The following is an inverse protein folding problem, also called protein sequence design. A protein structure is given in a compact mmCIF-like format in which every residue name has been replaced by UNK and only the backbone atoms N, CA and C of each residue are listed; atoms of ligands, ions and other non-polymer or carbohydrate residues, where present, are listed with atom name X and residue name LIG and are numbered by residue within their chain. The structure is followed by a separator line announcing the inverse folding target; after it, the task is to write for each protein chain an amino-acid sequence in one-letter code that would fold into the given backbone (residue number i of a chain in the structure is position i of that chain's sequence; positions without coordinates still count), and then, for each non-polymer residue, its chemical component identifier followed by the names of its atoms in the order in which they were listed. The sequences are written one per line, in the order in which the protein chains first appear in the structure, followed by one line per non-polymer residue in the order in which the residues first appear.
data_IF_692110535497
#
_entry.id   IF_692110535497
#
_cell.length_a   1.000
_cell.length_b   1.000
_cell.length_c   1.000
_cell.angle_alpha   90.00
_cell.angle_beta   90.00
_cell.angle_gamma   90.00
#
_symmetry.space_group_name_H-M   'P 1'
#
loop_
_entity.id
_entity.type
_entity.pdbx_description
1 polymer ?
#
# COMPACT_ATOMS: atom_id res chain seq x y z
N UNK A 1 2.12 -22.16 -15.99
CA UNK A 1 1.05 -21.25 -15.75
C UNK A 1 0.30 -19.94 -16.15
N UNK A 2 -0.55 -19.64 -16.59
CA UNK A 2 -0.71 -18.05 -16.54
C UNK A 2 -1.72 -17.54 -15.34
N UNK A 3 -0.86 -16.16 -15.09
CA UNK A 3 -1.94 -15.53 -13.75
C UNK A 3 -2.13 -14.04 -14.02
N UNK A 4 -2.39 -13.67 -13.27
CA UNK A 4 -3.50 -12.20 -13.35
C UNK A 4 -3.32 -11.30 -12.71
N UNK A 5 -2.39 -9.99 -12.23
CA UNK A 5 -2.40 -9.52 -11.51
C UNK A 5 -3.47 -8.07 -11.58
N UNK A 6 -4.62 -7.94 -10.57
CA UNK A 6 -5.36 -6.54 -10.94
C UNK A 6 -4.51 -5.16 -10.16
N UNK A 7 -4.55 -3.96 -11.57
CA UNK A 7 -3.93 -2.92 -10.94
C UNK A 7 -3.16 -2.29 -11.64
N UNK A 8 -2.61 -0.96 -11.76
CA UNK A 8 -1.85 -0.46 -12.81
C UNK A 8 -0.84 0.56 -11.86
N UNK A 9 -0.34 0.43 -10.45
CA UNK A 9 0.17 1.12 -9.83
C UNK A 9 1.82 0.44 -9.79
N UNK A 10 2.90 0.93 -9.14
CA UNK A 10 4.15 0.69 -8.91
C UNK A 10 4.23 -0.91 -7.96
N UNK A 11 2.94 -1.38 -7.07
CA UNK A 11 2.84 -2.24 -6.40
C UNK A 11 2.54 -3.64 -7.21
N UNK A 12 1.45 -3.21 -8.17
CA UNK A 12 1.09 -4.44 -9.40
C UNK A 12 2.36 -4.42 -10.46
N UNK A 13 2.72 -3.77 -10.70
CA UNK A 13 4.51 -3.81 -11.32
C UNK A 13 5.41 -4.36 -10.49
N UNK A 14 5.46 -4.48 -9.37
CA UNK A 14 6.60 -5.09 -9.12
C UNK A 14 6.00 -6.57 -8.29
N UNK A 15 4.50 -6.70 -8.04
CA UNK A 15 4.40 -8.01 -7.70
C UNK A 15 4.29 -8.36 -9.31
N UNK A 16 4.00 -8.03 -10.46
CA UNK A 16 3.71 -8.93 -11.77
C UNK A 16 4.94 -9.23 -12.18
N UNK A 17 6.20 -7.96 -11.55
CA UNK A 17 7.92 -8.53 -12.08
C UNK A 17 8.24 -9.68 -11.48
N UNK A 18 8.15 -9.72 -9.98
CA UNK A 18 7.96 -11.21 -9.25
C UNK A 18 7.70 -12.25 -9.83
N UNK A 19 6.45 -11.92 -9.94
CA UNK A 19 5.66 -13.61 -10.20
C UNK A 19 6.09 -14.06 -11.47
N UNK A 20 6.59 -12.81 -12.66
CA UNK A 20 7.22 -13.04 -13.97
C UNK A 20 8.75 -14.44 -13.86
N UNK A 21 9.21 -13.55 -12.84
CA UNK A 21 10.45 -14.57 -12.50
C UNK A 21 10.61 -16.30 -12.38
N UNK A 22 9.38 -16.48 -11.72
CA UNK A 22 8.85 -17.82 -11.71
C UNK A 22 9.21 -18.61 -12.58
N UNK A 23 9.89 -20.10 -13.26
CA UNK A 23 9.96 -20.97 -14.22
C UNK A 23 8.59 -21.29 -14.52
N UNK A 24 7.85 -21.07 -13.33
CA UNK A 24 6.59 -21.97 -13.66
C UNK A 24 5.03 -20.93 -14.20
N UNK A 25 5.72 -19.76 -14.52
CA UNK A 25 4.50 -18.86 -15.17
C UNK A 25 5.20 -19.30 -16.88
N UNK A 26 4.13 -18.45 -17.68
CA UNK A 26 3.89 -18.54 -18.89
C UNK A 26 3.62 -17.21 -19.13
N UNK A 27 3.05 -16.67 -18.39
CA UNK A 27 2.51 -15.24 -18.81
C UNK A 27 1.98 -14.78 -17.18
N UNK A 28 2.29 -13.51 -17.07
CA UNK A 28 1.55 -12.66 -16.59
C UNK A 28 0.44 -11.64 -16.57
N UNK A 29 -0.36 -11.79 -16.62
CA UNK A 29 -1.55 -10.49 -17.31
C UNK A 29 -1.74 -9.74 -16.41
N UNK A 30 -1.69 -8.16 -16.93
CA UNK A 30 -2.24 -6.99 -15.33
C UNK A 30 -3.29 -6.69 -16.28
N UNK A 31 -4.20 -5.96 -15.69
CA UNK A 31 -5.48 -5.60 -15.82
C UNK A 31 -5.65 -4.03 -14.99
N UNK A 32 -5.48 -3.29 -15.63
CA UNK A 32 -5.41 -2.65 -16.40
C UNK A 32 -3.47 -2.49 -16.98
N UNK A 33 -2.70 -2.18 -16.06
CA UNK A 33 -1.35 -2.19 -16.47
C UNK A 33 -0.66 -1.10 -16.77
N UNK A 34 0.05 -0.81 -16.82
CA UNK A 34 0.83 0.47 -16.87
C UNK A 34 1.96 0.34 -18.40
N UNK A 35 2.84 1.44 -18.07
CA UNK A 35 3.49 1.81 -19.32
C UNK A 35 4.60 0.73 -19.28
N UNK A 36 5.06 0.84 -18.08
CA UNK A 36 6.51 0.23 -17.57
C UNK A 36 6.03 -1.93 -17.89
N UNK A 37 4.31 -2.32 -17.30
CA UNK A 37 4.05 -3.51 -17.69
C UNK A 37 4.17 -3.64 -19.14
N UNK A 38 4.09 -2.80 -19.55
CA UNK A 38 3.73 -2.53 -21.57
C UNK A 38 5.05 -3.19 -22.25
N UNK A 39 5.83 -2.99 -21.37
CA UNK A 39 7.53 -2.88 -21.65
C UNK A 39 7.96 -4.29 -21.36
N UNK A 40 7.84 -5.05 -20.33
CA UNK A 40 8.06 -6.58 -20.17
C UNK A 40 7.52 -7.62 -20.70
N UNK A 41 8.27 -8.17 -22.07
CA UNK A 41 7.55 -8.99 -22.52
C UNK A 41 6.88 -10.13 -21.84
N UNK A 42 7.11 -10.65 -20.64
CA UNK A 42 7.12 -11.84 -19.60
C UNK A 42 5.61 -11.23 -19.33
N UNK A 43 4.99 -9.83 -19.66
CA UNK A 43 3.71 -9.69 -18.81
C UNK A 43 2.85 -8.96 -19.55
N UNK A 44 1.77 -9.17 -19.92
CA UNK A 44 0.69 -8.95 -20.99
C UNK A 44 -0.29 -7.86 -20.15
N UNK A 45 -0.42 -6.33 -20.67
CA UNK A 45 -1.41 -5.83 -20.87
C UNK A 45 -2.54 -6.13 -20.71
N UNK A 46 -3.72 -6.07 -19.94
CA UNK A 46 -5.27 -6.02 -20.84
C UNK A 46 -6.24 -5.01 -20.39
N UNK A 47 -6.55 -4.13 -21.11
CA UNK A 47 -7.04 -3.22 -20.71
C UNK A 47 -8.99 -3.66 -19.86
N UNK A 48 -8.93 -4.20 -18.90
CA UNK A 48 -10.35 -4.46 -18.23
C UNK A 48 -9.89 -3.76 -16.83
N UNK A 49 -11.13 -3.63 -16.26
CA UNK A 49 -11.09 -3.54 -14.92
C UNK A 49 -12.31 -3.68 -14.17
N UNK A 50 -13.33 -4.29 -14.86
CA UNK A 50 -14.52 -4.45 -14.56
C UNK A 50 -14.32 -5.66 -14.14
N UNK A 51 -15.11 -6.19 -12.65
CA UNK A 51 -14.99 -7.65 -12.03
C UNK A 51 -15.73 -8.36 -12.39
N UNK A 52 -16.81 -8.41 -13.08
CA UNK A 52 -17.55 -9.50 -13.95
C UNK A 52 -16.59 -10.19 -15.42
N UNK A 53 -16.32 -8.98 -16.07
CA UNK A 53 -15.68 -8.89 -17.26
C UNK A 53 -14.18 -9.77 -16.77
N UNK A 54 -13.22 -9.09 -15.85
CA UNK A 54 -12.53 -9.92 -15.46
C UNK A 54 -12.48 -11.44 -14.97
N UNK A 55 -13.47 -11.98 -14.26
CA UNK A 55 -13.48 -13.25 -14.10
C UNK A 55 -14.29 -13.99 -15.39
N UNK A 56 -15.06 -13.61 -16.41
CA UNK A 56 -15.00 -14.61 -18.00
C UNK A 56 -13.71 -14.32 -18.38
N UNK A 57 -12.84 -13.45 -18.42
CA UNK A 57 -11.67 -13.40 -18.64
C UNK A 57 -11.00 -14.18 -18.48
N UNK A 58 -10.66 -14.78 -16.78
CA UNK A 58 -9.94 -15.15 -16.17
C UNK A 58 -10.12 -16.77 -16.84
N UNK A 59 -11.51 -17.27 -16.84
CA UNK A 59 -11.67 -18.78 -16.78
C UNK A 59 -12.21 -19.12 -18.49
N UNK A 60 -11.84 -17.79 -19.28
CA UNK A 60 -11.52 -18.39 -20.80
C UNK A 60 -10.08 -18.17 -21.04
N UNK A 61 -9.39 -17.65 -20.44
CA UNK A 61 -7.89 -17.92 -20.14
C UNK A 61 -7.03 -19.38 -19.63
N UNK A 62 -7.75 -19.55 -18.52
CA UNK A 62 -7.32 -20.68 -17.63
C UNK A 62 -6.21 -19.53 -16.87
N UNK A 63 -6.31 -19.26 -16.28
CA UNK A 63 -5.73 -18.13 -15.76
C UNK A 63 -5.46 -19.24 -13.98
N UNK A 64 -4.77 -19.28 -13.48
CA UNK A 64 -4.80 -20.63 -12.52
C UNK A 64 -4.21 -19.77 -11.18
N UNK A 65 -4.75 -18.58 -11.08
CA UNK A 65 -4.69 -17.53 -9.78
C UNK A 65 -5.07 -15.82 -9.93
N UNK A 66 -5.33 -14.99 -9.24
CA UNK A 66 -5.34 -13.96 -9.29
C UNK A 66 -5.28 -13.10 -8.22
N UNK A 67 -4.26 -11.97 -8.25
CA UNK A 67 -3.72 -11.13 -7.31
C UNK A 67 -4.53 -10.02 -7.29
N UNK A 68 -5.14 -9.15 -6.27
CA UNK A 68 -5.37 -7.93 -6.04
C UNK A 68 -4.69 -7.37 -5.54
N UNK A 69 -4.42 -5.75 -6.57
CA UNK A 69 -3.54 -5.15 -6.04
C UNK A 69 -4.42 -4.02 -4.95
N UNK A 70 -4.81 -3.33 -5.89
CA UNK A 70 -5.89 -1.73 -5.47
C UNK A 70 -6.66 -2.28 -4.58
N UNK A 71 -7.50 -0.99 -3.33
CA UNK A 71 -8.60 -1.12 -2.73
C UNK A 71 -9.58 -1.11 -3.75
N UNK A 72 -9.93 -0.21 -4.42
CA UNK A 72 -11.16 -0.34 -5.49
C UNK A 72 -11.72 -1.33 -5.81
N UNK A 73 -11.16 -2.32 -6.37
CA UNK A 73 -11.27 -3.55 -6.65
C UNK A 73 -11.82 -4.68 -5.51
N UNK A 74 -11.27 -4.42 -4.31
CA UNK A 74 -11.69 -5.07 -2.76
C UNK A 74 -12.79 -4.80 -2.54
N UNK A 75 -13.06 -3.47 -2.56
CA UNK A 75 -13.91 -2.20 -2.06
C UNK A 75 -15.64 -3.02 -2.70
N UNK A 76 -15.69 -3.08 -4.04
CA UNK A 76 -16.27 -3.07 -4.71
C UNK A 76 -17.05 -4.98 -5.07
N UNK A 77 -15.89 -6.08 -4.55
CA UNK A 77 -16.51 -7.38 -4.40
C UNK A 77 -15.90 -8.30 -5.26
N UNK A 78 -14.45 -7.96 -5.93
CA UNK A 78 -14.14 -8.36 -6.95
C UNK A 78 -13.76 -9.87 -6.61
N UNK A 79 -13.57 -10.20 -5.10
CA UNK A 79 -13.24 -11.43 -4.88
C UNK A 79 -14.50 -12.12 -4.58
N UNK A 80 -15.52 -11.79 -3.80
CA UNK A 80 -16.96 -12.27 -3.84
C UNK A 80 -17.25 -12.55 -5.50
N UNK A 81 -17.36 -11.68 -6.44
CA UNK A 81 -17.32 -12.28 -7.80
C UNK A 81 -16.56 -13.31 -8.13
N UNK A 82 -15.45 -13.92 -8.00
CA UNK A 82 -14.31 -14.33 -8.36
C UNK A 82 -14.75 -15.94 -7.93
N UNK A 83 -14.83 -15.52 -6.45
CA UNK A 83 -15.17 -17.07 -5.93
C UNK A 83 -16.48 -17.54 -6.09
N UNK A 84 -17.80 -17.00 -6.16
CA UNK A 84 -18.79 -17.33 -6.93
C UNK A 84 -19.20 -18.28 -7.65
N UNK A 85 -18.02 -17.86 -8.85
CA UNK A 85 -17.35 -18.88 -10.02
C UNK A 85 -16.33 -19.75 -10.09
N UNK A 86 -16.14 -20.03 -8.64
CA UNK A 86 -14.77 -20.86 -8.31
C UNK A 86 -13.89 -20.88 -8.97
N UNK A 87 -13.65 -19.34 -8.70
CA UNK A 87 -12.18 -18.92 -9.60
C UNK A 87 -10.87 -18.57 -8.50
N UNK A 88 -9.68 -18.81 -8.63
CA UNK A 88 -8.96 -18.52 -7.74
C UNK A 88 -8.24 -17.34 -7.49
N UNK A 89 -8.57 -16.57 -6.48
CA UNK A 89 -7.98 -15.52 -5.86
C UNK A 89 -7.45 -14.42 -4.70
N UNK A 90 -6.65 -13.63 -4.39
CA UNK A 90 -6.07 -13.64 -3.66
C UNK A 90 -6.23 -12.17 -3.39
N UNK A 91 -7.15 -11.81 -1.76
CA UNK A 91 -7.78 -10.83 -1.69
C UNK A 91 -8.82 -10.70 -0.17
N UNK A 92 -9.00 -9.88 0.10
CA UNK A 92 -10.43 -9.93 1.09
C UNK A 92 -11.75 -9.96 0.35
N UNK A 93 -12.30 -10.53 0.71
CA UNK A 93 -14.18 -10.14 0.46
C UNK A 93 -14.38 -8.68 0.90
N UNK A 94 -15.58 -8.29 0.15
CA UNK A 94 -16.05 -7.02 0.28
C UNK A 94 -16.73 -6.90 1.55
N UNK A 95 -17.18 -7.64 2.43
CA UNK A 95 -17.20 -7.68 3.89
C UNK A 95 -15.76 -7.59 4.60
N UNK A 96 -14.95 -8.54 4.23
CA UNK A 96 -13.13 -8.15 4.85
C UNK A 96 -12.67 -6.26 4.41
N UNK A 97 -12.98 -6.55 3.23
CA UNK A 97 -12.24 -5.37 3.35
C UNK A 97 -13.12 -4.04 3.90
N UNK A 98 -13.89 -4.01 4.28
CA UNK A 98 -14.14 -3.37 5.33
C UNK A 98 -13.06 -2.90 6.53
N UNK A 99 -12.43 -3.58 6.63
CA UNK A 99 -11.19 -3.13 7.43
C UNK A 99 -10.08 -1.97 6.78
N UNK A 100 -10.00 -1.74 5.66
CA UNK A 100 -9.73 -0.66 5.23
C UNK A 100 -10.42 0.41 4.10
N UNK A 101 -11.73 -0.11 4.28
CA UNK A 101 -13.02 0.89 3.26
C UNK A 101 -13.63 1.75 3.84
N UNK A 102 -13.86 1.31 5.74
CA UNK A 102 -14.29 1.69 6.42
C UNK A 102 -13.53 2.41 7.77
N UNK A 103 -13.16 3.55 7.92
CA UNK A 103 -12.20 3.59 9.11
C UNK A 103 -13.03 3.51 10.39
N UNK A 104 -14.68 3.94 10.52
CA UNK A 104 -15.52 3.55 11.72
C UNK A 104 -15.59 2.16 11.86
N UNK A 105 -15.99 1.43 10.93
CA UNK A 105 -15.84 -0.11 10.84
C UNK A 105 -14.52 -0.87 11.43
N UNK A 106 -13.21 -0.27 10.65
CA UNK A 106 -11.93 -0.86 11.28
C UNK A 106 -11.64 -0.61 12.97
N UNK A 107 -12.29 0.99 13.26
CA UNK A 107 -11.73 1.71 14.98
C UNK A 107 -12.76 0.90 15.47
N UNK A 108 -14.16 0.60 15.54
CA UNK A 108 -15.09 -0.33 16.10
C UNK A 108 -14.60 -1.49 16.00
N UNK A 109 -14.28 -2.42 15.26
CA UNK A 109 -13.67 -3.69 14.90
C UNK A 109 -12.71 -3.55 16.05
N UNK A 110 -11.15 -2.69 15.83
CA UNK A 110 -10.12 -2.87 17.06
C UNK A 110 -10.62 -3.16 18.06
N UNK A 111 -11.89 -2.28 18.76
CA UNK A 111 -12.43 -1.65 19.69
C UNK A 111 -12.91 -3.27 20.83
N UNK A 112 -13.87 -3.43 19.64
CA UNK A 112 -14.85 -4.46 20.42
C UNK A 112 -14.08 -5.87 20.29
N UNK A 113 -12.24 -6.16 19.47
CA UNK A 113 -11.79 -7.49 19.76
C UNK A 113 -10.35 -7.33 20.66
N UNK A 114 -10.28 -5.98 21.32
CA UNK A 114 -9.15 -5.47 22.29
C UNK A 114 -7.77 -4.99 21.29
N UNK A 115 -7.71 -4.66 20.45
CA UNK A 115 -6.99 -4.72 19.46
C UNK A 115 -6.03 -2.91 19.80
N UNK A 116 -4.74 -2.30 19.92
CA UNK A 116 -4.40 -1.34 20.38
C UNK A 116 -4.50 -0.35 19.26
N UNK A 117 -4.84 0.57 19.56
CA UNK A 117 -5.37 1.42 18.78
C UNK A 117 -6.14 3.25 19.35
N UNK A 118 -5.52 4.15 18.87
CA UNK A 118 -5.97 5.32 18.96
C UNK A 118 -7.39 5.77 19.58
N UNK A 119 -7.65 5.93 20.71
CA UNK A 119 -9.06 6.77 21.04
C UNK A 119 -9.56 7.31 19.85
N UNK A 120 -10.49 7.34 19.65
CA UNK A 120 -11.61 7.45 18.67
C UNK A 120 -13.59 7.71 18.91
N UNK A 121 -13.66 9.11 18.14
CA UNK A 121 -15.30 8.82 18.28
C UNK A 121 -15.59 9.46 16.68
N UNK A 122 -16.37 9.03 16.33
CA UNK A 122 -17.39 8.75 14.67
C UNK A 122 -18.67 10.35 14.63
N UNK A 123 -18.31 11.25 13.80
CA UNK A 123 -19.59 12.17 13.97
C UNK A 123 -20.02 12.21 12.22
N UNK A 124 -21.22 12.26 12.43
CA UNK A 124 -21.96 13.01 11.05
C UNK A 124 -23.09 14.37 10.86
N UNK A 125 -22.51 14.58 12.18
CA UNK A 125 -22.77 15.90 12.20
C UNK A 125 -21.46 17.28 12.22
N UNK A 126 -21.58 18.13 11.52
CA UNK A 126 -20.20 19.20 11.33
C UNK A 126 -20.30 19.86 12.75
N UNK A 127 -21.59 20.00 13.41
CA UNK A 127 -21.67 20.48 14.89
C UNK A 127 -21.52 19.64 16.08
N UNK A 128 -21.66 18.45 15.68
CA UNK A 128 -21.19 17.83 16.68
C UNK A 128 -19.73 17.52 16.75
N UNK A 129 -19.27 17.41 15.86
CA UNK A 129 -17.78 17.07 15.41
C UNK A 129 -17.23 18.37 15.86
N UNK A 130 -17.53 19.57 15.88
CA UNK A 130 -16.51 20.42 16.50
C UNK A 130 -16.74 20.75 17.61
N UNK A 131 -17.97 20.71 18.48
CA UNK A 131 -18.25 20.56 19.77
C UNK A 131 -16.75 20.02 20.55
N UNK A 132 -16.84 18.48 19.83
CA UNK A 132 -16.00 17.28 20.29
C UNK A 132 -14.23 17.97 20.01
N UNK A 133 -14.41 18.56 19.57
CA UNK A 133 -12.61 19.24 19.12
C UNK A 133 -12.24 19.66 20.33
N UNK A 134 -13.55 21.12 20.13
CA UNK A 134 -13.53 22.00 21.61
C UNK A 134 -13.39 21.60 22.85
N UNK A 135 -13.88 20.19 23.37
CA UNK A 135 -13.80 19.58 24.57
C UNK A 135 -12.17 19.17 24.21
N UNK A 136 -11.88 18.11 23.50
CA UNK A 136 -10.66 17.59 23.29
C UNK A 136 -9.06 18.28 23.13
N UNK A 137 -9.32 19.83 22.10
CA UNK A 137 -7.97 19.85 21.98
C UNK A 137 -7.00 19.64 20.47
N UNK A 138 -6.02 20.13 20.64
CA UNK A 138 -5.02 19.89 19.63
C UNK A 138 -3.55 19.37 20.27
N UNK A 139 -2.89 18.38 19.79
CA UNK A 139 -2.85 18.28 18.40
C UNK A 139 -4.36 16.99 18.09
N UNK A 140 -4.70 16.95 17.42
CA UNK A 140 -6.06 15.81 16.51
C UNK A 140 -6.14 15.21 15.53
N UNK A 141 -6.39 14.52 15.03
CA UNK A 141 -6.53 14.03 13.76
C UNK A 141 -8.18 13.22 13.70
N UNK A 142 -8.21 14.24 12.10
CA UNK A 142 -9.58 13.96 11.62
C UNK A 142 -9.19 13.37 10.47
N UNK A 143 -10.00 12.01 10.39
CA UNK A 143 -9.81 11.27 8.84
C UNK A 143 -11.60 10.90 8.04
N UNK A 144 -11.55 11.15 7.10
CA UNK A 144 -12.87 10.80 6.33
C UNK A 144 -12.94 9.08 6.38
N UNK A 145 -14.28 9.40 6.67
CA UNK A 145 -14.19 7.63 6.47
C UNK A 145 -14.65 7.41 4.98
N UNK A 146 -14.40 6.48 4.62
CA UNK A 146 -14.10 6.04 3.31
C UNK A 146 -12.49 5.53 2.31
N UNK A 147 -12.70 5.88 1.38
CA UNK A 147 -11.59 5.15 0.27
C UNK A 147 -11.20 6.71 -0.10
N UNK A 148 -10.31 7.53 0.16
CA UNK A 148 -9.73 8.82 -0.08
C UNK A 148 -8.24 8.90 -0.94
N UNK A 149 -7.56 7.89 -0.82
CA UNK A 149 -6.17 8.17 -1.52
C UNK A 149 -5.04 8.28 -0.88
N UNK A 150 -5.42 8.17 0.41
CA UNK A 150 -4.43 9.05 1.26
C UNK A 150 -4.62 10.14 1.36
N UNK A 151 -5.07 10.88 1.14
CA UNK A 151 -5.52 12.31 1.25
C UNK A 151 -6.77 12.63 2.09
N UNK A 152 -7.43 11.58 2.58
CA UNK A 152 -7.92 12.26 3.97
C UNK A 152 -8.31 11.67 5.02
N UNK A 153 -6.88 12.19 4.94
CA UNK A 153 -6.15 12.26 6.52
C UNK A 153 -5.41 13.60 7.02
N UNK A 154 -5.96 14.50 8.30
CA UNK A 154 -5.56 15.73 8.23
C UNK A 154 -5.21 15.17 10.14
N UNK A 155 -3.77 15.78 10.23
CA UNK A 155 -2.92 15.96 12.03
C UNK A 155 -3.30 17.32 11.69
N UNK A 156 -4.21 17.63 12.31
CA UNK A 156 -3.87 19.18 13.27
C UNK A 156 -3.61 19.28 14.73
N UNK A 157 -2.53 20.47 14.54
CA UNK A 157 -2.06 21.03 15.58
C UNK A 157 -2.51 22.01 16.06
N UNK A 158 -3.40 22.56 15.46
CA UNK A 158 -4.37 23.71 16.06
C UNK A 158 -5.55 23.12 16.18
N UNK A 159 -7.16 23.78 16.98
CA UNK A 159 -8.20 24.21 17.13
C UNK A 159 -8.64 24.37 15.50
N UNK A 160 -7.76 25.95 15.01
CA UNK A 160 -8.25 26.00 13.41
C UNK A 160 -8.03 25.26 12.44
N UNK A 161 -7.06 24.32 12.45
CA UNK A 161 -6.74 23.47 11.53
C UNK A 161 -8.05 22.30 11.02
N UNK A 162 -8.24 22.08 12.67
CA UNK A 162 -9.23 20.92 13.31
C UNK A 162 -10.87 20.99 12.63
N UNK A 163 -10.95 22.18 12.87
CA UNK A 163 -12.58 22.76 12.85
C UNK A 163 -12.56 22.78 11.22
N UNK A 164 -11.56 23.36 10.15
CA UNK A 164 -11.17 23.96 8.86
C UNK A 164 -11.23 22.03 8.39
N UNK A 165 -10.56 20.98 8.74
CA UNK A 165 -10.38 19.51 8.25
C UNK A 165 -11.76 19.21 8.56
N UNK A 166 -12.89 19.38 9.76
CA UNK A 166 -14.10 18.55 9.66
C UNK A 166 -15.52 19.47 8.65
N UNK A 167 -14.87 20.82 8.54
CA UNK A 167 -15.81 21.29 7.26
C UNK A 167 -15.36 20.78 4.94
N UNK A 168 -14.36 20.94 5.70
CA UNK A 168 -13.32 20.29 4.70
C UNK A 168 -14.19 18.99 3.71
N UNK A 169 -14.04 18.06 4.92
CA UNK A 169 -14.11 16.42 4.85
C UNK A 169 -16.11 16.58 4.90
N UNK A 170 -16.93 17.19 5.91
CA UNK A 170 -18.27 16.94 5.55
C UNK A 170 -18.83 18.31 5.03
N UNK A 171 -18.47 19.24 4.38
CA UNK A 171 -18.88 20.15 3.42
C UNK A 171 -18.94 19.60 1.91
N UNK A 172 -19.97 19.44 1.43
CA UNK A 172 -20.64 19.48 0.09
C UNK A 172 -20.18 18.35 -0.53
N UNK A 173 -20.39 17.14 -0.06
CA UNK A 173 -19.61 15.86 -0.92
C UNK A 173 -18.40 16.14 -2.04
N UNK A 174 -17.36 16.78 -1.44
CA UNK A 174 -16.44 17.09 -2.56
C UNK A 174 -15.47 15.85 -2.28
N UNK A 175 -16.02 14.84 -1.56
CA UNK A 175 -14.94 13.57 -1.43
C UNK A 175 -15.73 12.29 -2.08
N UNK A 176 -17.05 12.58 -2.57
CA UNK A 176 -17.95 11.58 -3.14
C UNK A 176 -18.61 11.13 -1.93
N UNK A 177 -19.08 9.85 -1.70
CA UNK A 177 -19.58 8.84 -0.88
C UNK A 177 -18.62 8.52 0.60
N UNK A 178 -17.16 9.05 0.02
CA UNK A 178 -16.27 8.90 1.04
C UNK A 178 -16.24 10.18 1.64
N UNK A 179 -16.46 10.68 2.99
CA UNK A 179 -17.42 11.88 3.97
C UNK A 179 -18.26 12.14 3.95
N UNK A 180 -19.42 11.44 4.10
CA UNK A 180 -20.33 11.09 4.99
C UNK A 180 -20.31 11.19 6.48
N UNK A 181 -18.91 10.78 6.46
CA UNK A 181 -18.68 10.57 8.37
C UNK A 181 -17.34 10.85 8.10
N UNK A 182 -16.86 11.68 9.34
CA UNK A 182 -15.70 11.92 10.09
C UNK A 182 -15.39 11.39 11.64
N UNK A 183 -13.60 10.45 11.17
CA UNK A 183 -13.35 10.00 12.74
C UNK A 183 -12.46 10.78 12.93
N UNK A 184 -12.84 11.36 13.84
CA UNK A 184 -11.88 12.08 15.10
C UNK A 184 -10.82 11.30 15.78
N UNK A 185 -9.84 11.44 15.65
CA UNK A 185 -8.82 10.26 16.74
C UNK A 185 -7.70 11.32 17.66
N UNK A 186 -7.18 10.76 18.91
CA UNK A 186 -6.19 11.17 19.50
C UNK A 186 -4.71 11.30 18.78
N UNK A 187 -4.37 12.21 18.56
CA UNK A 187 -2.83 12.21 18.22
C UNK A 187 -1.91 11.28 19.11
N UNK A 188 -1.44 10.50 17.97
CA UNK A 188 0.14 9.65 18.31
C UNK A 188 1.00 9.85 18.11
N UNK A 189 1.73 9.78 18.82
CA UNK A 189 3.69 10.57 18.82
C UNK A 189 4.39 9.17 18.91
N UNK A 190 5.58 9.36 18.03
CA UNK A 190 5.96 7.82 17.81
C UNK A 190 6.77 8.23 16.33
N UNK A 191 7.40 6.81 16.43
CA UNK A 191 7.80 6.39 14.76
C UNK A 191 6.65 5.58 14.27
N UNK A 192 6.34 5.72 12.86
CA UNK A 192 5.28 5.08 12.02
C UNK A 192 6.58 3.85 11.84
N UNK A 193 6.08 2.49 11.79
CA UNK A 193 6.24 1.51 10.65
C UNK A 193 4.95 0.56 9.96
N UNK A 194 5.40 0.26 9.30
CA UNK A 194 4.27 -1.07 7.94
C UNK A 194 4.67 -2.25 8.02
N UNK A 195 3.47 -2.61 9.13
CA UNK A 195 3.88 -4.05 9.17
C UNK A 195 2.65 -4.75 8.44
N UNK A 196 3.42 -5.62 6.99
CA UNK A 196 2.42 -6.27 6.34
C UNK A 196 2.40 -7.88 6.57
N UNK A 197 1.34 -8.93 5.95
CA UNK A 197 1.13 -10.09 6.07
C UNK A 197 0.44 -10.33 5.25
N UNK A 198 0.11 -11.43 4.41
CA UNK A 198 -0.19 -12.57 4.02
C UNK A 198 -0.91 -13.46 5.07
N UNK A 199 -2.70 -13.26 4.59
CA UNK A 199 -3.49 -14.43 5.64
C UNK A 199 -4.37 -14.98 4.38
N UNK A 200 -4.51 -16.32 4.62
CA UNK A 200 -5.00 -17.28 4.06
C UNK A 200 -6.39 -18.06 4.58
N UNK A 201 -6.95 -16.72 5.63
CA UNK A 201 -8.19 -17.28 6.43
C UNK A 201 -8.04 -17.74 7.69
N UNK A 202 -6.48 -18.47 7.91
CA UNK A 202 -6.46 -18.43 9.22
C UNK A 202 -4.78 -18.81 9.60
N UNK A 203 -4.53 -18.58 8.85
CA UNK A 203 -2.79 -18.61 9.29
C UNK A 203 -2.37 -17.50 8.52
N UNK A 204 -1.37 -16.94 9.51
CA UNK A 204 -0.11 -15.43 8.78
C UNK A 204 0.60 -15.94 8.57
N UNK A 205 1.68 -15.29 7.47
CA UNK A 205 2.53 -15.54 7.14
C UNK A 205 3.30 -14.01 7.19
N UNK A 206 4.15 -12.89 7.72
CA UNK A 206 4.44 -12.25 8.04
C UNK A 206 5.80 -12.10 6.62
N UNK A 207 5.44 -10.83 6.38
CA UNK A 207 5.83 -10.24 4.87
C UNK A 207 7.26 -9.23 5.82
N UNK A 208 8.33 -9.08 5.28
CA UNK A 208 9.87 -8.19 5.22
C UNK A 208 8.81 -6.75 5.72
N UNK A 209 9.26 -6.41 7.01
CA UNK A 209 8.73 -5.21 7.18
C UNK A 209 9.42 -4.09 6.46
N UNK A 210 8.82 -2.44 6.39
CA UNK A 210 9.35 -1.60 5.83
C UNK A 210 9.13 -0.43 6.29
N UNK A 211 9.19 0.53 6.06
CA UNK A 211 8.97 2.22 6.69
C UNK A 211 9.34 3.30 5.33
N UNK A 212 7.76 3.77 5.00
CA UNK A 212 7.11 4.68 3.78
C UNK A 212 7.48 6.28 4.54
N UNK A 213 7.45 6.90 3.41
CA UNK A 213 8.43 8.31 3.63
C UNK A 213 6.88 9.52 2.97
N UNK A 214 5.63 9.80 3.84
CA UNK A 214 4.35 9.87 3.40
C UNK A 214 4.60 11.80 3.10
N UNK A 215 5.52 12.67 3.45
CA UNK A 215 5.39 13.41 3.40
C UNK A 215 6.37 13.68 1.90
N UNK A 216 5.45 15.01 1.22
CA UNK A 216 6.37 15.51 -0.41
C UNK A 216 8.04 15.85 -0.37
N UNK A 217 8.02 16.37 0.86
CA UNK A 217 9.46 17.33 0.81
C UNK A 217 9.82 16.32 2.02
N UNK A 218 11.69 17.26 1.35
CA UNK A 218 12.76 16.62 2.44
C UNK A 218 12.42 17.18 3.98
N UNK A 219 13.01 16.19 4.92
CA UNK A 219 12.32 16.51 7.03
C UNK A 219 10.91 16.60 6.40
N UNK A 220 10.17 15.50 6.31
CA UNK A 220 9.20 15.28 6.32
C UNK A 220 7.96 16.44 6.27
N UNK A 221 8.53 17.42 5.45
CA UNK A 221 7.83 18.78 5.13
C UNK A 221 6.94 18.67 4.13
N UNK A 222 5.92 19.55 3.85
CA UNK A 222 4.58 19.51 2.74
C UNK A 222 3.31 18.89 3.16
N UNK A 223 2.61 18.42 1.89
CA UNK A 223 1.65 18.02 2.26
C UNK A 223 2.10 16.31 2.57
N UNK A 224 1.05 15.53 3.00
CA UNK A 224 0.46 14.38 2.90
C UNK A 224 0.57 13.59 1.39
N UNK A 225 1.21 12.38 1.21
CA UNK A 225 1.10 11.81 0.21
C UNK A 225 0.76 10.52 0.12
N UNK A 226 0.71 9.59 -0.83
CA UNK A 226 0.55 8.10 -0.73
C UNK A 226 1.91 7.42 -0.47
N UNK A 227 3.02 8.14 -0.47
CA UNK A 227 4.62 7.82 -0.72
C UNK A 227 5.53 8.19 -1.16
N UNK A 228 6.55 9.04 -0.85
CA UNK A 228 7.53 9.55 -1.34
C UNK A 228 8.94 8.31 -1.61
N UNK A 229 8.33 7.32 -0.94
CA UNK A 229 9.70 6.36 -0.80
C UNK A 229 9.42 5.52 0.05
N UNK A 230 10.41 4.25 -0.03
CA UNK A 230 10.31 3.71 0.96
C UNK A 230 11.51 2.50 1.19
N UNK A 231 11.76 2.35 2.30
CA UNK A 231 12.73 0.95 2.53
C UNK A 231 12.92 -0.27 3.20
N UNK A 232 13.17 -1.40 3.03
CA UNK A 232 13.11 -2.60 3.96
C UNK A 232 14.20 -2.93 3.90
N UNK A 233 14.94 -3.77 5.51
CA UNK A 233 13.84 -4.06 6.19
C UNK A 233 13.92 -2.33 7.16
N UNK A 234 13.06 -2.37 8.16
CA UNK A 234 12.92 -1.51 9.41
C UNK A 234 13.45 -1.51 10.43
N UNK A 235 14.86 -0.75 10.57
CA UNK A 235 15.37 -1.24 11.88
C UNK A 235 14.64 -0.91 12.79
N UNK A 236 13.77 -0.06 12.64
CA UNK A 236 12.60 -0.02 14.25
C UNK A 236 11.94 -0.98 14.55
N UNK A 237 11.32 -1.69 13.67
CA UNK A 237 10.94 -2.79 13.82
C UNK A 237 11.29 -4.11 14.32
N UNK A 238 11.94 -4.22 15.53
CA UNK A 238 13.21 -4.76 16.17
C UNK A 238 11.99 -6.27 16.65
N UNK A 239 13.03 -7.46 16.49
CA UNK A 239 12.41 -9.05 16.43
C UNK A 239 11.39 -9.10 17.65
N UNK A 240 11.60 -8.16 18.99
CA UNK A 240 10.45 -8.22 20.06
C UNK A 240 9.44 -7.01 19.21
N UNK A 241 9.68 -6.18 19.13
CA UNK A 241 8.11 -5.19 18.28
C UNK A 241 8.11 -6.19 17.19
N UNK A 242 8.22 -7.20 16.29
CA UNK A 242 7.87 -8.00 15.39
C UNK A 242 7.09 -8.57 16.49
N UNK A 243 7.66 -9.64 17.06
CA UNK A 243 6.64 -10.60 18.05
C UNK A 243 5.46 -10.29 18.64
N UNK A 244 5.49 -8.61 19.17
CA UNK A 244 4.25 -7.56 19.52
C UNK A 244 3.55 -8.16 18.45
N UNK A 245 3.55 -7.10 17.98
CA UNK A 245 2.64 -6.67 16.30
C UNK A 245 1.86 -8.04 15.97
N UNK A 246 2.72 -8.97 16.01
CA UNK A 246 2.10 -10.21 15.61
C UNK A 246 1.05 -10.41 16.40
N UNK A 247 1.63 -10.89 18.01
CA UNK A 247 0.49 -11.34 19.21
C UNK A 247 -0.70 -10.32 19.55
N UNK A 248 -0.01 -9.18 19.59
CA UNK A 248 -1.13 -8.31 19.90
C UNK A 248 -1.99 -7.58 19.11
N UNK A 249 -1.62 -7.39 17.59
CA UNK A 249 -2.37 -6.71 16.56
C UNK A 249 -3.10 -7.61 15.55
N UNK A 250 -1.95 -8.21 14.83
CA UNK A 250 -2.53 -9.18 13.69
C UNK A 250 -2.97 -10.90 13.80
N UNK A 251 -2.37 -11.44 14.93
CA UNK A 251 -3.36 -12.64 15.56
C UNK A 251 -4.63 -12.16 15.64
N UNK A 252 -4.81 -11.12 16.54
CA UNK A 252 -6.54 -10.88 17.51
C UNK A 252 -6.52 -10.33 16.00
N UNK A 253 -6.38 -9.65 14.85
CA UNK A 253 -6.81 -9.41 13.98
C UNK A 253 -7.98 -10.20 13.25
N UNK A 254 -6.91 -10.80 12.94
CA UNK A 254 -7.65 -12.40 12.06
C UNK A 254 -8.67 -13.19 12.68
N UNK A 255 -7.99 -13.73 14.28
CA UNK A 255 -9.16 -14.36 14.72
C UNK A 255 -10.56 -13.65 15.05
N UNK A 256 -10.70 -12.06 15.46
CA UNK A 256 -11.45 -11.33 15.25
C UNK A 256 -12.40 -11.53 14.48
N UNK A 257 -11.65 -11.11 13.20
CA UNK A 257 -12.41 -11.43 11.85
C UNK A 257 -13.46 -12.74 11.60
N UNK A 258 -12.65 -14.09 11.97
CA UNK A 258 -13.13 -15.09 12.07
C UNK A 258 -14.58 -15.82 12.59
N UNK A 259 -14.53 -14.88 14.08
CA UNK A 259 -15.06 -14.18 15.17
C UNK A 259 -16.40 -13.95 14.75
N UNK A 260 -16.57 -13.10 13.85
CA UNK A 260 -17.61 -12.14 13.36
C UNK A 260 -18.37 -12.97 12.05
N UNK A 261 -17.78 -13.80 11.61
CA UNK A 261 -17.80 -14.74 10.39
C UNK A 261 -17.89 -13.95 9.19
N UNK A 262 -16.57 -13.03 9.36
CA UNK A 262 -15.48 -12.52 7.82
C UNK A 262 -14.62 -12.67 7.74
N UNK A 263 -14.33 -14.01 7.82
CA UNK A 263 -12.52 -14.81 8.12
C UNK A 263 -12.26 -13.69 6.41
N UNK A 264 -10.91 -13.32 7.04
CA UNK A 264 -9.79 -12.41 6.56
C UNK A 264 -8.94 -13.14 5.36
N UNK A 265 -8.72 -13.01 4.03
CA UNK A 265 -7.74 -13.85 3.08
C UNK A 265 -7.09 -12.31 2.19
N UNK A 266 -5.84 -12.70 2.24
CA UNK A 266 -5.32 -11.37 1.35
C UNK A 266 -4.18 -10.65 1.70
N UNK A 267 -3.52 -9.89 1.69
CA UNK A 267 -2.73 -9.01 2.25
C UNK A 267 -3.19 -7.74 3.46
N UNK A 268 -3.08 -8.30 4.47
CA UNK A 268 -3.39 -7.48 5.79
C UNK A 268 -1.95 -6.67 6.08
N UNK A 269 -1.77 -4.67 5.88
CA UNK A 269 -1.04 -3.95 5.97
C UNK A 269 -1.79 -2.96 7.39
N UNK A 270 -1.20 -3.78 8.79
CA UNK A 270 -1.36 -2.70 9.61
C UNK A 270 -0.21 -1.60 9.86
N UNK A 271 -0.94 -0.24 9.78
CA UNK A 271 0.02 1.05 9.90
C UNK A 271 0.35 1.01 11.56
N UNK A 272 1.49 1.21 11.84
CA UNK A 272 1.55 1.16 13.30
C UNK A 272 2.29 2.19 13.58
N UNK A 273 2.34 3.32 15.45
CA UNK A 273 2.66 3.61 15.35
C UNK A 273 3.61 3.13 16.87
N UNK A 274 5.05 3.34 17.23
CA UNK A 274 5.39 3.41 18.28
C UNK A 274 6.10 4.26 18.71
N UNK A 275 5.43 4.66 20.08
CA UNK A 275 6.17 5.84 20.62
C UNK A 275 7.05 5.39 21.60
N UNK A 276 7.68 6.57 22.26
CA UNK A 276 9.56 6.32 22.61
C UNK A 276 9.66 5.33 24.24
N UNK A 277 8.25 4.89 24.95
CA UNK A 277 8.18 4.03 25.55
C UNK A 277 8.19 2.42 24.76
N UNK A 278 8.06 2.31 23.39
CA UNK A 278 8.06 1.23 22.59
C UNK A 278 6.20 0.10 22.62
N UNK A 279 5.37 1.34 23.55
CA UNK A 279 4.03 0.43 22.98
C UNK A 279 3.66 0.65 21.38
N UNK A 280 2.87 -0.30 21.05
CA UNK A 280 2.52 -0.53 19.95
C UNK A 280 1.11 0.04 19.62
N UNK A 281 0.66 1.11 19.09
CA UNK A 281 -0.99 1.30 18.38
C UNK A 281 -1.27 1.12 17.06
N UNK A 282 -2.46 1.08 16.59
CA UNK A 282 -2.72 0.59 15.38
C UNK A 282 -3.19 1.65 14.84
N UNK A 283 -2.40 2.65 13.85
CA UNK A 283 -3.61 3.44 13.20
C UNK A 283 -4.51 3.32 12.31
N UNK A 284 -4.22 2.41 11.28
CA UNK A 284 -5.15 1.97 10.52
C UNK A 284 -4.46 0.55 9.86
N UNK A 285 -5.90 -0.46 9.19
CA UNK A 285 -5.70 -1.01 8.12
C UNK A 285 -5.55 -0.73 6.96
N UNK A 286 -5.34 -1.23 6.20
CA UNK A 286 -5.15 -1.50 4.69
C UNK A 286 -5.63 -3.03 4.38
N UNK A 287 -5.65 -3.43 3.34
CA UNK A 287 -6.59 -5.00 3.02
C UNK A 287 -5.80 -5.27 1.48
N UNK A 288 -4.69 -4.66 1.81
CA UNK A 288 -3.92 -4.98 0.07
C UNK A 288 -2.67 -4.92 0.57
N UNK A 289 -1.29 -4.56 -0.53
CA UNK A 289 0.28 -4.27 -0.42
C UNK A 289 0.42 -2.91 -0.18
N UNK A 290 1.23 -1.98 0.95
CA UNK A 290 1.59 -0.72 0.70
C UNK A 290 2.13 -0.52 -0.89
N UNK A 291 2.12 0.94 -1.04
CA UNK A 291 2.77 1.54 -2.69
C UNK A 291 3.51 2.74 -1.60
N UNK A 292 4.73 2.75 -1.84
CA UNK A 292 5.61 2.71 -2.57
C UNK A 292 6.60 1.53 -1.76
N UNK A 293 5.82 0.63 -0.52
CA UNK A 293 6.29 -0.10 0.17
C UNK A 293 7.06 -1.61 -0.22
N UNK A 294 5.69 -2.27 -1.51
CA UNK A 294 5.82 -3.56 -2.49
C UNK A 294 7.51 -3.05 -2.58
N UNK A 295 7.67 -2.43 -3.70
CA UNK A 295 8.54 -2.23 -4.19
C UNK A 295 10.31 -2.73 -3.74
N UNK A 296 10.40 -2.36 -2.70
CA UNK A 296 11.72 -2.84 -2.48
C UNK A 296 11.41 -4.04 -1.87
N UNK A 297 10.12 -4.36 -1.01
CA UNK A 297 10.10 -5.83 -0.54
C UNK A 297 10.27 -6.73 -1.22
N UNK A 298 9.30 -6.45 -2.94
CA UNK A 298 9.53 -7.46 -3.52
C UNK A 298 10.89 -7.88 -4.62
N UNK A 299 12.06 -6.68 -4.22
CA UNK A 299 13.17 -6.72 -4.74
C UNK A 299 14.16 -7.70 -3.64
N UNK A 300 13.58 -7.71 -2.20
CA UNK A 300 14.44 -8.61 -1.58
C UNK A 300 13.51 -10.12 -1.64
N UNK A 301 12.55 -9.77 -2.16
CA UNK A 301 12.15 -11.64 -1.73
C UNK A 301 12.92 -12.40 -2.69
N UNK A 302 13.29 -13.80 -1.95
CA UNK A 302 13.88 -14.76 -2.94
C UNK A 302 13.31 -16.45 -3.08
N UNK A 303 12.26 -16.29 -1.84
CA UNK A 303 11.43 -17.39 -2.64
C UNK A 303 10.40 -16.96 -3.60
N UNK A 304 10.46 -18.02 -4.34
CA UNK A 304 9.46 -17.94 -5.54
C UNK A 304 8.32 -17.40 -5.18
N UNK A 305 7.46 -16.51 -5.93
CA UNK A 305 5.91 -15.66 -5.14
C UNK A 305 5.08 -16.57 -5.57
N UNK A 306 5.36 -17.05 -6.72
CA UNK A 306 4.37 -18.20 -7.27
C UNK A 306 3.58 -19.43 -5.81
N UNK A 307 4.79 -19.57 -5.47
CA UNK A 307 4.75 -20.94 -4.56
C UNK A 307 4.11 -20.30 -2.99
N UNK A 308 4.17 -19.28 -2.96
CA UNK A 308 3.60 -18.49 -1.80
C UNK A 308 2.52 -18.27 -2.07
N UNK A 309 2.11 -17.58 -3.42
CA UNK A 309 0.48 -17.26 -3.78
C UNK A 309 -0.35 -18.48 -4.05
N UNK A 310 0.22 -19.69 -4.51
CA UNK A 310 -0.47 -21.22 -4.62
C UNK A 310 -0.97 -21.34 -3.45
N UNK A 311 -0.24 -21.17 -2.42
CA UNK A 311 -0.59 -21.48 -1.13
C UNK A 311 -0.97 -20.73 -0.30
N UNK A 312 -0.89 -19.43 -0.56
CA UNK A 312 -2.20 -18.75 0.10
C UNK A 312 -3.43 -18.50 -0.47
N UNK A 313 -3.76 -18.81 -1.57
CA UNK A 313 -5.26 -19.06 -2.42
C UNK A 313 -6.03 -20.55 -1.68
N UNK A 314 -4.74 -21.57 -1.28
CA UNK A 314 -5.06 -22.98 -1.07
C UNK A 314 -5.04 -23.03 0.76
N UNK A 315 -5.33 -22.27 1.39
CA UNK A 315 -5.17 -22.29 2.84
C UNK A 315 -4.33 -22.87 3.55
N UNK A 316 -2.70 -23.03 3.10
CA UNK A 316 -1.78 -23.44 2.99
C UNK A 316 -0.42 -22.73 3.32
N UNK A 317 -0.33 -21.30 3.97
CA UNK A 317 0.75 -20.43 4.49
C UNK A 317 1.40 -21.06 5.36
N UNK A 318 0.67 -21.60 5.93
CA UNK A 318 1.62 -22.46 7.42
C UNK A 318 2.72 -23.18 6.73
N UNK A 319 2.23 -23.63 5.78
CA UNK A 319 3.50 -24.55 4.85
C UNK A 319 4.92 -23.85 4.35
N UNK A 320 4.86 -22.42 4.26
CA UNK A 320 5.65 -21.60 3.62
C UNK A 320 6.62 -20.85 4.75
N UNK A 321 7.49 -20.97 3.97
CA UNK A 321 8.84 -19.82 4.84
C UNK A 321 9.69 -19.34 3.86
N UNK A 322 9.54 -17.71 4.19
CA UNK A 322 10.27 -16.67 3.35
C UNK A 322 11.55 -16.82 3.17
N UNK A 323 12.28 -16.48 2.30
CA UNK A 323 14.15 -16.37 2.07
C UNK A 323 14.28 -15.05 1.58
N UNK A 324 14.86 -13.81 2.24
CA UNK A 324 15.26 -12.52 2.07
C UNK A 324 16.16 -12.18 1.82
N UNK A 325 16.88 -11.86 0.33
CA UNK A 325 18.20 -11.17 0.33
C UNK A 325 18.41 -10.53 1.35
N UNK A 326 19.62 -10.51 2.04
CA UNK A 326 20.02 -9.90 3.62
C UNK A 326 20.68 -8.31 2.87
N UNK A 327 20.94 -8.05 1.84
CA UNK A 327 20.56 -6.48 1.76
C UNK A 327 19.69 -5.69 1.70
N UNK A 328 19.51 -4.75 2.27
CA UNK A 328 17.91 -3.13 2.17
C UNK A 328 18.33 -3.18 0.98
N UNK A 329 17.09 -3.01 0.49
CA UNK A 329 16.32 -1.93 -0.34
C UNK A 329 15.84 -0.85 -0.13
N UNK A 330 16.39 0.30 -0.99
CA UNK A 330 15.16 1.18 -0.73
C UNK A 330 14.57 2.23 -2.43
N UNK A 331 13.65 2.29 -2.13
CA UNK A 331 12.98 2.79 -3.43
C UNK A 331 12.47 4.41 -3.34
N UNK A 332 12.97 5.16 -4.26
CA UNK A 332 12.66 6.67 -4.33
C UNK A 332 11.48 6.86 -5.12
N UNK A 333 10.46 7.83 -4.52
CA UNK A 333 9.54 7.72 -5.76
C UNK A 333 10.16 8.69 -6.27
N UNK A 334 9.33 8.53 -8.03
CA UNK A 334 9.64 10.11 -9.21
C UNK A 334 8.26 10.53 -9.11
N UNK A 335 7.77 11.82 -8.96
CA UNK A 335 6.55 12.62 -9.15
C UNK A 335 6.23 13.25 -10.31
N UNK A 336 5.20 13.43 -10.68
CA UNK A 336 4.91 14.40 -11.88
C UNK A 336 4.89 15.68 -11.20
N UNK A 337 4.96 16.98 -12.09
CA UNK A 337 4.95 18.50 -11.73
C UNK A 337 3.69 18.48 -10.74
N UNK A 338 3.42 19.15 -9.78
CA UNK A 338 2.13 19.74 -8.98
C UNK A 338 1.72 18.47 -8.06
N UNK A 339 2.22 17.52 -8.16
CA UNK A 339 1.84 16.28 -7.14
C UNK A 339 2.19 16.64 -5.77
N UNK A 340 0.84 16.74 -4.49
CA UNK A 340 0.10 15.85 -5.03
C UNK A 340 -1.46 16.64 -5.36
N UNK A 341 -1.36 17.51 -5.50
CA UNK A 341 -2.67 18.66 -6.16
C UNK A 341 -3.40 18.02 -7.51
N UNK A 342 -2.46 19.15 -8.20
CA UNK A 342 -3.03 18.67 -9.85
C UNK A 342 -1.78 17.89 -10.56
N UNK A 343 -1.59 17.09 -10.76
CA UNK A 343 -0.32 16.12 -11.28
C UNK A 343 -0.73 16.24 -13.02
N UNK A 344 0.66 16.92 -13.19
CA UNK A 344 0.30 16.88 -14.79
C UNK A 344 0.84 15.67 -15.28
N UNK A 345 0.20 15.23 -16.69
CA UNK A 345 0.43 14.06 -16.97
C UNK A 345 0.49 14.18 -18.99
N UNK A 346 1.10 13.37 -19.65
CA UNK A 346 1.80 13.44 -20.80
C UNK A 346 3.54 14.06 -21.21
N UNK A 347 4.12 14.38 -20.21
CA UNK A 347 5.37 14.45 -19.96
C UNK A 347 6.38 13.36 -20.55
N UNK A 348 6.72 13.15 -21.62
CA UNK A 348 7.97 12.20 -22.26
C UNK A 348 9.25 11.55 -21.08
N UNK A 349 9.23 10.72 -20.65
CA UNK A 349 9.72 9.67 -19.90
C UNK A 349 11.19 9.85 -20.79
N UNK A 350 12.29 9.99 -20.55
CA UNK A 350 13.22 9.23 -20.94
C UNK A 350 14.66 9.20 -19.94
N UNK A 351 15.92 8.18 -20.46
CA UNK A 351 16.87 7.56 -19.21
C UNK A 351 16.78 7.09 -18.30
N UNK A 352 15.98 5.92 -18.59
CA UNK A 352 15.52 4.98 -17.59
C UNK A 352 16.82 4.04 -17.67
N UNK A 353 17.45 3.78 -16.89
CA UNK A 353 18.75 2.88 -17.13
C UNK A 353 17.98 0.97 -17.08
N UNK A 354 18.55 0.26 -17.57
CA UNK A 354 18.45 -1.03 -17.54
C UNK A 354 18.66 -1.55 -15.79
N UNK A 355 17.77 -2.58 -15.59
CA UNK A 355 17.73 -3.40 -14.68
C UNK A 355 19.20 -3.73 -14.34
N UNK A 356 19.56 -3.72 -13.10
CA UNK A 356 20.60 -4.69 -12.27
C UNK A 356 20.44 -5.37 -11.38
N UNK A 357 21.55 -6.35 -11.38
CA UNK A 357 21.27 -6.59 -9.47
C UNK A 357 21.24 -6.23 -8.42
N UNK A 358 21.61 -4.90 -8.61
CA UNK A 358 21.72 -3.78 -7.60
C UNK A 358 20.68 -2.91 -7.57
N UNK A 359 19.97 -2.46 -9.02
CA UNK A 359 19.15 -1.46 -9.35
C UNK A 359 17.72 -1.84 -10.01
N UNK A 360 16.10 -1.77 -9.70
CA UNK A 360 15.41 -2.14 -10.26
C UNK A 360 14.48 -0.72 -10.69
N UNK A 361 13.76 -0.42 -11.56
CA UNK A 361 12.31 0.89 -11.90
C UNK A 361 11.47 0.45 -11.78
N UNK A 362 10.31 0.05 -11.03
CA UNK A 362 9.21 -0.49 -11.41
C UNK A 362 8.45 1.25 -11.49
N UNK A 363 7.36 0.85 -12.78
CA UNK A 363 6.83 1.92 -12.87
C UNK A 363 4.93 2.25 -12.77
N UNK A 364 4.27 3.43 -12.11
CA UNK A 364 3.67 3.60 -11.10
C UNK A 364 2.53 4.31 -12.50
N UNK A 365 2.34 5.63 -12.50
CA UNK A 365 1.64 6.52 -12.99
C UNK A 365 2.37 6.75 -14.45
N UNK A 366 2.55 5.52 -15.33
CA UNK A 366 2.61 5.68 -16.93
C UNK A 366 2.18 4.78 -17.65
N UNK A 367 2.21 5.55 -19.10
CA UNK A 367 1.37 4.99 -20.40
C UNK A 367 2.08 5.08 -21.51
N UNK A 368 2.18 3.94 -21.74
CA UNK A 368 3.09 3.86 -23.42
C UNK A 368 2.06 4.62 -25.03
N UNK A 369 2.22 5.19 -25.16
CA UNK A 369 1.61 6.31 -26.41
C UNK A 369 2.97 6.15 -27.61
N UNK A 370 2.23 5.67 -28.91
CA UNK A 370 3.22 5.93 -30.02
C UNK A 370 4.72 5.41 -29.49
N UNK A 371 4.77 4.24 -28.97
CA UNK A 371 6.05 4.21 -28.43
C UNK A 371 7.10 4.81 -27.62
N UNK A 372 6.30 6.25 -27.11
CA UNK A 372 7.05 6.61 -26.34
C UNK A 372 6.19 6.63 -24.71
N UNK A 373 7.40 6.44 -23.68
CA UNK A 373 6.51 6.19 -22.39
C UNK A 373 6.08 8.09 -21.68
N UNK A 374 5.10 8.16 -21.04
CA UNK A 374 4.38 9.27 -20.39
C UNK A 374 4.17 9.60 -19.30
N UNK A 375 4.02 10.03 -18.54
CA UNK A 375 3.32 10.57 -17.62
C UNK A 375 2.01 10.09 -17.71
N UNK A 376 1.42 9.79 -16.99
CA UNK A 376 -0.05 9.05 -16.38
C UNK A 376 -0.86 9.90 -15.09
N UNK A 377 -0.21 9.54 -13.66
CA UNK A 377 -0.45 9.50 -12.99
C UNK A 377 0.41 10.68 -11.53
N UNK A 378 -0.10 10.68 -10.76
CA UNK A 378 0.88 11.80 -9.59
C UNK A 378 2.09 11.12 -9.30
N UNK A 379 2.37 9.84 -9.06
CA UNK A 379 3.61 9.10 -8.76
C UNK A 379 3.84 8.22 -9.89
N UNK A 380 5.21 8.65 -10.52
CA UNK A 380 5.15 8.34 -11.99
C UNK A 380 6.37 6.80 -11.86
N UNK A 381 7.41 6.70 -11.13
CA UNK A 381 7.99 5.45 -11.14
C UNK A 381 8.34 5.53 -9.52
N UNK A 382 9.24 4.02 -9.18
CA UNK A 382 9.77 4.27 -7.76
C UNK A 382 11.34 3.53 -8.24
N UNK A 383 11.95 3.60 -8.40
CA UNK A 383 13.72 3.76 -8.32
C UNK A 383 14.05 2.92 -7.08
N UNK A 384 14.22 1.49 -7.05
CA UNK A 384 14.74 1.06 -5.92
C UNK A 384 16.34 0.51 -6.02
N UNK A 385 17.00 0.81 -5.11
CA UNK A 385 18.74 0.41 -5.14
C UNK A 385 19.03 -0.51 -4.31
N UNK A 386 19.64 -1.95 -4.13
CA UNK A 386 19.92 -2.66 -3.51
C UNK A 386 21.33 -2.30 -3.46
N UNK A 387 22.31 -2.78 -1.77
CA UNK A 387 23.23 -2.88 -1.56
C UNK A 387 23.18 -3.22 0.29
N UNK A 388 24.36 -3.85 0.88
CA UNK A 388 24.47 -4.05 2.19
C UNK A 388 24.46 -3.14 3.21
N UNK A 389 23.90 -2.00 2.98
CA UNK A 389 23.46 -1.15 4.06
C UNK A 389 22.64 0.31 2.90
N UNK A 390 21.81 1.18 3.91
CA UNK A 390 20.67 1.88 3.48
C UNK A 390 21.34 3.06 3.01
N UNK A 391 22.36 3.55 3.36
CA UNK A 391 23.46 4.59 2.66
C UNK A 391 23.52 3.77 1.38
N UNK A 392 24.13 2.83 0.73
CA UNK A 392 24.77 2.51 -0.24
C UNK A 392 23.46 2.13 -1.01
N UNK A 393 22.43 1.44 -0.47
CA UNK A 393 21.41 1.31 -1.38
C UNK A 393 20.42 2.62 -1.88
N UNK A 394 20.92 3.85 -1.00
CA UNK A 394 20.11 5.06 -1.37
C UNK A 394 20.96 5.29 -1.87
N UNK A 395 22.35 5.45 -2.40
CA UNK A 395 23.18 5.85 -3.42
C UNK A 395 23.08 4.91 -4.90
N UNK A 396 22.86 3.49 -4.78
CA UNK A 396 22.21 3.15 -5.96
C UNK A 396 20.99 3.18 -6.52
N UNK A 397 19.59 3.99 -5.84
CA UNK A 397 18.75 4.33 -6.05
C UNK A 397 18.96 5.45 -6.62
N UNK A 398 19.63 6.52 -5.82
CA UNK A 398 19.66 8.11 -6.57
C UNK A 398 20.52 7.74 -7.96
N UNK A 399 21.80 6.99 -8.27
CA UNK A 399 22.37 6.83 -9.12
C UNK A 399 21.40 6.74 -10.68
N UNK A 400 20.55 6.21 -10.27
CA UNK A 400 19.51 5.66 -11.25
C UNK A 400 18.60 6.58 -11.49
N UNK A 401 18.06 7.67 -10.61
CA UNK A 401 17.13 8.74 -10.60
C UNK A 401 17.74 9.79 -11.29
N UNK A 402 19.17 10.27 -11.30
CA UNK A 402 19.61 11.23 -12.25
C UNK A 402 19.68 11.16 -13.51
N UNK A 403 19.53 9.95 -13.88
CA UNK A 403 19.54 9.18 -15.23
C UNK A 403 18.14 9.88 -15.82
N UNK A 404 17.12 9.71 -15.51
CA UNK A 404 15.91 9.90 -15.70
C UNK A 404 15.30 11.01 -15.47
N UNK A 405 14.52 11.40 -17.13
CA UNK A 405 14.11 12.53 -17.17
C UNK A 405 12.52 12.76 -17.74
N UNK A 406 11.64 13.19 -16.82
CA UNK A 406 10.28 14.39 -17.21
C UNK A 406 10.35 15.29 -16.87
N UNK A 407 9.73 16.17 -17.89
CA UNK A 407 9.46 17.78 -17.20
C UNK A 407 8.81 18.18 -16.10
N UNK A 408 9.31 18.70 -15.12
CA UNK A 408 9.03 18.86 -13.64
C UNK A 408 8.92 18.11 -12.54
N UNK A 409 9.58 16.78 -12.82
CA UNK A 409 9.74 15.82 -11.80
C UNK A 409 10.26 16.03 -10.43
N UNK A 410 9.78 15.11 -9.46
CA UNK A 410 9.62 15.89 -8.12
C UNK A 410 10.07 14.63 -7.39
N UNK A 411 11.29 14.86 -6.43
CA UNK A 411 11.38 13.18 -5.89
C UNK A 411 12.37 14.24 -4.38
N UNK A 412 12.03 13.20 -3.20
CA UNK A 412 12.58 13.09 -1.97
C UNK A 412 14.13 13.62 -2.57
N UNK A 413 15.26 13.76 -1.56
CA UNK A 413 16.33 13.42 -1.84
C UNK A 413 16.98 13.22 -0.45
N UNK A 414 16.08 12.60 0.60
CA UNK A 414 16.21 12.08 1.74
C UNK A 414 15.95 10.78 2.07
N UNK A 415 15.06 10.06 1.58
CA UNK A 415 14.72 8.48 1.66
C UNK A 415 15.65 7.61 2.50
N UNK A 416 15.01 7.56 3.89
CA UNK A 416 15.92 6.44 4.45
C UNK A 416 16.58 7.38 5.50
N UNK A 417 16.35 8.55 5.98
CA UNK A 417 17.52 9.34 6.30
C UNK A 417 17.06 8.70 7.86
N UNK A 418 16.00 8.46 8.10
CA UNK A 418 15.85 8.01 9.55
C UNK A 418 16.85 6.52 9.78
N UNK A 419 16.93 5.79 9.61
CA UNK A 419 17.79 4.37 9.57
C UNK A 419 18.93 4.45 9.41
N UNK A 420 19.14 5.66 8.34
CA UNK A 420 20.67 5.99 7.66
C UNK A 420 21.52 6.71 9.34
N UNK A 421 21.07 7.53 10.36
CA UNK A 421 21.53 7.40 11.80
C UNK A 421 21.57 6.62 12.45
N UNK A 422 21.52 5.06 12.27
CA UNK A 422 21.19 4.10 13.40
C UNK A 422 22.57 3.06 12.57
#
# INVERSE_FOLDING_TARGET
MKVLVVGSGGREHALAWKLAQSPKVQVVYVAPGNGGTALDKRLQNVPLTDPEVLAAFVEREGVAFTVVGPEAPLAAGIVDVFRARGLRIFGPTRAAAQLESSKDFAKAFMHRHGIPTAYYKTFASAADAHAYIDAQGAPIVIKADGLAAGKGVVVAMTLEEAHGAVDMMLADNKLGDAGARVVIEEFLEGEEASFIVMVDGKNVLALATSQDHKRLLDADAGPNTGGMGAYSPAPVVTPALHARALREIILPTVRGMEKDGIPFTGFLYAGLMIDPEGNLKTLEFNCRMGDPETQPIMARLKTDLVDVMEAAVDGKLDQIELDWDRRTALGVVMAAFDYPENPRRGDAITGIPAETDDAVTFHAGTTLQDGTLRTSGGRVLCVVGLADTVKAAQKNAYAAVEQIRFDGMQFRTDIGYRAIKR
#
